data_IF_011821566918
#
_entry.id   IF_011821566918
#
_cell.length_a   1.000
_cell.length_b   1.000
_cell.length_c   1.000
_cell.angle_alpha   90.00
_cell.angle_beta   90.00
_cell.angle_gamma   90.00
#
_symmetry.space_group_name_H-M   'P 1'
#
loop_
_entity.id
_entity.type
_entity.pdbx_description
1 polymer ?
#
# COMPACT_ATOMS: atom_id res chain seq x y z
N UNK A 1 -19.95 -36.47 -26.80
CA UNK A 1 -19.00 -35.75 -27.28
C UNK A 1 -17.85 -35.51 -25.78
N UNK A 2 -16.98 -35.83 -25.37
CA UNK A 2 -16.20 -36.05 -24.36
C UNK A 2 -15.16 -35.03 -24.15
N UNK A 3 -15.78 -34.49 -22.63
CA UNK A 3 -15.14 -33.25 -22.09
C UNK A 3 -13.57 -33.65 -22.37
N UNK A 4 -12.79 -32.35 -22.30
CA UNK A 4 -11.06 -31.82 -22.44
C UNK A 4 -10.72 -31.15 -22.09
N UNK A 5 -9.91 -31.05 -20.47
CA UNK A 5 -8.90 -30.34 -20.07
C UNK A 5 -7.55 -30.20 -20.86
N UNK A 6 -7.30 -29.22 -21.60
CA UNK A 6 -6.54 -28.46 -22.26
C UNK A 6 -5.34 -27.77 -21.49
N UNK A 7 -4.21 -27.58 -21.61
CA UNK A 7 -3.52 -26.70 -20.51
C UNK A 7 -1.71 -26.49 -21.08
N UNK A 8 -1.45 -25.55 -20.58
CA UNK A 8 -0.29 -24.91 -21.47
C UNK A 8 0.48 -24.22 -20.14
N UNK A 9 2.04 -24.16 -20.31
CA UNK A 9 3.01 -23.43 -19.60
C UNK A 9 3.93 -22.70 -20.49
N UNK A 10 3.42 -21.24 -19.89
CA UNK A 10 4.07 -20.57 -21.17
C UNK A 10 5.61 -19.85 -19.59
N UNK A 11 6.79 -20.12 -19.90
CA UNK A 11 7.93 -20.18 -18.74
C UNK A 11 8.36 -18.86 -19.01
N UNK A 12 8.71 -18.36 -17.83
CA UNK A 12 9.16 -16.94 -17.88
C UNK A 12 8.63 -15.45 -18.46
N UNK A 13 6.93 -15.94 -18.45
CA UNK A 13 6.63 -14.75 -19.17
C UNK A 13 5.27 -14.19 -18.09
N UNK A 14 5.56 -12.93 -17.99
CA UNK A 14 4.79 -12.23 -16.72
C UNK A 14 3.80 -11.16 -17.41
N UNK A 15 2.60 -11.61 -16.56
CA UNK A 15 0.73 -10.58 -16.81
C UNK A 15 0.57 -10.29 -15.34
N UNK A 16 0.37 -8.97 -15.30
CA UNK A 16 -0.52 -8.54 -14.33
C UNK A 16 -1.73 -9.35 -14.48
N UNK A 17 -2.40 -9.67 -12.95
CA UNK A 17 -3.45 -10.23 -12.72
C UNK A 17 -4.66 -10.29 -13.18
N UNK A 18 -4.96 -8.47 -13.40
CA UNK A 18 -5.98 -8.11 -13.75
C UNK A 18 -6.39 -8.29 -15.40
N UNK A 19 -5.26 -8.31 -15.92
CA UNK A 19 -5.37 -8.66 -17.73
C UNK A 19 -5.48 -10.44 -17.75
N UNK A 20 -4.77 -11.16 -16.86
CA UNK A 20 -4.86 -12.31 -17.12
C UNK A 20 -6.26 -12.81 -16.52
N UNK A 21 -7.38 -12.37 -15.37
CA UNK A 21 -8.79 -12.42 -15.12
C UNK A 21 -9.52 -11.80 -16.56
N UNK A 22 -9.15 -11.10 -16.88
CA UNK A 22 -9.78 -10.23 -18.22
C UNK A 22 -10.23 -10.94 -19.43
N UNK A 23 -8.67 -11.39 -19.60
CA UNK A 23 -8.62 -12.94 -21.29
C UNK A 23 -9.46 -14.08 -20.38
N UNK A 24 -9.47 -14.22 -19.23
CA UNK A 24 -10.03 -15.76 -18.78
C UNK A 24 -11.63 -15.41 -18.82
N UNK A 25 -11.76 -14.49 -18.35
CA UNK A 25 -13.41 -14.25 -18.87
C UNK A 25 -13.71 -13.71 -20.24
N UNK A 26 -13.40 -13.72 -20.81
CA UNK A 26 -13.74 -13.16 -22.12
C UNK A 26 -13.47 -14.71 -22.66
N UNK A 27 -12.33 -15.33 -22.92
CA UNK A 27 -12.82 -17.50 -23.11
C UNK A 27 -13.81 -17.69 -22.44
N UNK A 28 -13.96 -17.80 -21.18
CA UNK A 28 -15.09 -18.65 -20.58
C UNK A 28 -16.45 -18.01 -21.47
N UNK A 29 -16.49 -16.75 -22.00
CA UNK A 29 -17.81 -16.66 -22.71
C UNK A 29 -17.63 -17.18 -23.76
N UNK A 30 -17.46 -18.13 -24.88
CA UNK A 30 -17.72 -18.32 -25.61
C UNK A 30 -18.09 -19.67 -25.13
N UNK A 31 -19.07 -20.02 -26.29
CA UNK A 31 -20.37 -21.15 -25.81
C UNK A 31 -19.36 -22.81 -26.18
N UNK A 32 -18.50 -22.88 -26.65
CA UNK A 32 -17.67 -23.68 -26.81
C UNK A 32 -16.49 -24.10 -25.36
N UNK A 33 -16.31 -23.53 -24.87
CA UNK A 33 -15.52 -23.82 -23.75
C UNK A 33 -16.52 -23.32 -22.19
N UNK A 34 -16.18 -24.04 -21.47
CA UNK A 34 -16.88 -24.47 -20.43
C UNK A 34 -16.49 -23.38 -19.03
N UNK A 35 -15.04 -23.63 -18.94
CA UNK A 35 -14.09 -22.59 -17.78
C UNK A 35 -12.87 -22.46 -18.69
N UNK A 36 -12.22 -21.18 -18.98
CA UNK A 36 -10.96 -20.80 -18.88
C UNK A 36 -10.31 -20.43 -17.48
N UNK A 37 -9.25 -20.31 -17.50
CA UNK A 37 -8.44 -20.19 -16.40
C UNK A 37 -6.81 -19.51 -16.50
N UNK A 38 -6.43 -18.59 -16.57
CA UNK A 38 -5.76 -18.24 -17.05
C UNK A 38 -5.04 -17.23 -15.64
N UNK A 39 -3.72 -17.31 -15.74
CA UNK A 39 -2.95 -17.18 -14.28
C UNK A 39 -1.45 -17.11 -14.35
N UNK A 40 -0.81 -16.53 -13.18
CA UNK A 40 0.56 -16.93 -13.02
C UNK A 40 0.31 -17.90 -11.84
N UNK A 41 1.55 -18.97 -12.22
CA UNK A 41 2.10 -20.12 -11.99
C UNK A 41 1.95 -20.08 -10.07
N UNK A 42 1.85 -19.33 -9.46
CA UNK A 42 1.54 -19.25 -8.27
C UNK A 42 0.87 -20.34 -7.74
N UNK A 43 1.52 -20.45 -6.46
CA UNK A 43 0.42 -21.93 -5.08
C UNK A 43 -0.47 -21.21 -4.76
N UNK A 44 -0.76 -20.36 -5.28
CA UNK A 44 -2.42 -19.80 -4.04
C UNK A 44 -2.84 -20.02 -5.82
N UNK A 45 -2.72 -19.77 -7.35
CA UNK A 45 -3.61 -20.10 -8.50
C UNK A 45 -3.46 -21.44 -8.39
N UNK A 46 -2.44 -22.35 -8.51
CA UNK A 46 -2.76 -24.08 -8.33
C UNK A 46 -3.28 -24.43 -7.32
N UNK A 47 -4.01 -24.18 -5.95
CA UNK A 47 -4.81 -24.45 -5.38
C UNK A 47 -5.99 -24.11 -5.95
N UNK A 48 -6.45 -22.88 -6.27
CA UNK A 48 -7.66 -22.83 -7.17
C UNK A 48 -7.82 -24.01 -8.09
N UNK A 49 -7.30 -24.01 -8.76
CA UNK A 49 -7.17 -25.14 -10.10
C UNK A 49 -7.52 -26.34 -9.41
N UNK A 50 -6.63 -26.92 -8.72
CA UNK A 50 -7.12 -28.19 -7.65
C UNK A 50 -8.45 -28.06 -6.92
N UNK A 51 -8.87 -26.85 -6.35
CA UNK A 51 -10.02 -26.96 -5.58
C UNK A 51 -11.64 -27.07 -6.78
N UNK A 52 -11.32 -26.66 -8.30
CA UNK A 52 -12.15 -26.66 -9.45
C UNK A 52 -12.01 -28.19 -10.26
N UNK A 53 -10.99 -28.84 -9.81
CA UNK A 53 -10.87 -30.21 -9.95
C UNK A 53 -10.07 -30.24 -11.60
N UNK A 54 -9.05 -28.60 -12.34
CA UNK A 54 -8.39 -28.16 -13.24
C UNK A 54 -7.31 -28.16 -13.33
N UNK A 55 -6.24 -28.65 -12.06
CA UNK A 55 -5.03 -29.25 -12.16
C UNK A 55 -4.36 -30.14 -12.91
N UNK A 56 -3.39 -29.81 -14.14
CA UNK A 56 -2.75 -31.13 -14.52
C UNK A 56 -1.91 -31.18 -14.30
N UNK A 57 -0.84 -32.04 -14.32
CA UNK A 57 0.36 -32.23 -14.35
C UNK A 57 1.57 -31.25 -14.51
N UNK A 58 1.21 -31.10 -16.08
CA UNK A 58 1.86 -29.76 -16.80
C UNK A 58 1.84 -28.60 -16.04
N UNK A 59 1.12 -28.17 -15.02
CA UNK A 59 0.38 -26.67 -14.56
C UNK A 59 1.11 -27.24 -12.46
N UNK A 60 1.07 -28.26 -12.52
CA UNK A 60 1.50 -28.72 -10.95
C UNK A 60 3.12 -28.17 -10.78
N UNK A 61 4.49 -28.46 -12.16
CA UNK A 61 5.69 -27.77 -12.26
C UNK A 61 5.55 -26.55 -12.25
N UNK A 62 4.75 -25.37 -12.72
CA UNK A 62 4.84 -24.37 -12.88
C UNK A 62 5.12 -23.60 -11.89
N UNK A 63 6.31 -22.57 -11.96
CA UNK A 63 6.75 -22.26 -11.17
C UNK A 63 5.69 -20.03 -11.02
N UNK A 64 6.03 -19.64 -10.28
CA UNK A 64 5.30 -18.40 -10.09
C UNK A 64 5.71 -17.39 -11.55
N UNK A 65 6.69 -16.99 -11.85
CA UNK A 65 7.29 -16.48 -13.23
C UNK A 65 6.38 -16.99 -14.06
N UNK A 66 5.81 -17.97 -14.46
CA UNK A 66 5.52 -18.86 -15.58
C UNK A 66 3.87 -18.88 -15.64
N UNK A 67 3.63 -18.30 -16.88
CA UNK A 67 2.21 -18.70 -17.43
C UNK A 67 1.41 -19.04 -17.16
N UNK A 68 0.21 -19.61 -16.60
CA UNK A 68 -0.44 -21.21 -16.69
C UNK A 68 -2.06 -20.62 -17.34
N UNK A 69 -2.10 -21.58 -18.51
CA UNK A 69 -3.26 -21.83 -19.11
C UNK A 69 -3.96 -23.19 -18.71
N UNK A 70 -5.44 -23.07 -18.46
CA UNK A 70 -6.31 -23.99 -18.22
C UNK A 70 -7.60 -23.47 -18.86
N UNK A 71 -7.72 -24.59 -20.30
CA UNK A 71 -8.94 -25.09 -20.20
C UNK A 71 -9.71 -25.89 -20.50
N UNK A 72 -11.32 -25.77 -19.98
CA UNK A 72 -11.67 -26.96 -20.13
C UNK A 72 -12.87 -26.65 -21.76
N UNK A 73 -12.95 -27.13 -22.50
CA UNK A 73 -13.76 -27.32 -23.66
C UNK A 73 -14.62 -28.54 -23.80
N UNK A 74 -15.52 -28.26 -24.72
CA UNK A 74 -16.27 -29.67 -25.45
C UNK A 74 -15.46 -30.60 -26.74
N UNK A 75 -13.93 -30.09 -26.95
CA UNK A 75 -12.92 -31.09 -27.87
C UNK A 75 -11.92 -30.53 -27.74
N UNK A 76 -10.75 -31.55 -27.58
CA UNK A 76 -9.18 -30.95 -27.44
C UNK A 76 -9.09 -29.72 -28.86
N UNK A 77 -9.33 -29.79 -29.95
CA UNK A 77 -9.32 -29.13 -30.86
C UNK A 77 -9.82 -26.95 -30.74
N UNK A 78 -11.21 -27.55 -29.93
CA UNK A 78 -11.99 -26.21 -29.23
C UNK A 78 -11.00 -25.90 -28.34
N UNK A 79 -10.22 -26.32 -27.33
CA UNK A 79 -9.18 -26.02 -26.12
C UNK A 79 -8.16 -25.32 -26.83
N UNK A 80 -7.63 -25.94 -28.05
CA UNK A 80 -6.29 -25.73 -28.89
C UNK A 80 -6.56 -23.95 -29.57
N UNK A 81 -7.56 -24.18 -29.86
CA UNK A 81 -8.17 -23.04 -30.54
C UNK A 81 -8.29 -21.34 -29.68
N UNK A 82 -8.99 -22.15 -28.39
CA UNK A 82 -8.69 -21.07 -27.41
C UNK A 82 -7.21 -20.46 -26.73
N UNK A 83 -6.88 -21.56 -26.48
CA UNK A 83 -4.96 -21.39 -26.59
C UNK A 83 -4.49 -19.99 -27.12
N UNK A 84 -4.67 -20.38 -28.27
CA UNK A 84 -4.22 -19.21 -29.72
C UNK A 84 -5.03 -17.95 -29.72
N UNK A 85 -5.69 -17.88 -29.24
CA UNK A 85 -7.10 -16.73 -28.98
C UNK A 85 -6.94 -16.46 -27.84
N UNK A 86 -6.26 -16.65 -26.47
CA UNK A 86 -5.03 -16.29 -25.36
C UNK A 86 -3.93 -15.87 -25.49
N UNK A 87 -3.26 -16.17 -26.25
CA UNK A 87 -2.00 -15.72 -26.64
C UNK A 87 -2.26 -14.51 -27.59
N UNK A 88 -3.21 -14.53 -28.83
CA UNK A 88 -3.24 -12.94 -28.97
C UNK A 88 -3.75 -12.06 -28.91
N UNK A 89 -4.95 -12.17 -27.52
CA UNK A 89 -5.33 -11.44 -26.77
C UNK A 89 -4.39 -10.46 -26.09
N UNK A 90 -3.46 -11.43 -25.26
CA UNK A 90 -2.43 -10.60 -24.35
C UNK A 90 -1.40 -9.91 -25.34
N UNK A 91 -1.20 -10.59 -26.19
CA UNK A 91 0.19 -9.79 -27.27
C UNK A 91 -0.85 -8.61 -27.50
N UNK A 92 -2.11 -8.76 -27.89
CA UNK A 92 -2.98 -7.05 -28.48
C UNK A 92 -2.47 -6.61 -27.50
N UNK A 93 -2.61 -6.94 -26.16
CA UNK A 93 -3.19 -5.93 -25.36
C UNK A 93 -1.92 -5.48 -24.52
N UNK A 94 -0.77 -5.80 -24.83
CA UNK A 94 1.00 -5.74 -24.93
C UNK A 94 1.18 -4.62 -26.06
N UNK A 95 0.79 -4.95 -27.39
CA UNK A 95 0.84 -4.06 -28.25
C UNK A 95 0.59 -2.36 -28.31
N UNK A 96 -1.39 -2.25 -27.18
CA UNK A 96 -1.28 -0.75 -27.31
C UNK A 96 -0.93 0.00 -25.68
N UNK A 97 -0.54 -1.40 -25.06
CA UNK A 97 0.76 -0.49 -23.87
C UNK A 97 1.83 -0.16 -24.42
N UNK A 98 2.44 -0.59 -25.20
CA UNK A 98 3.63 -0.17 -25.88
C UNK A 98 3.55 1.38 -26.21
N UNK A 99 2.48 1.35 -27.09
CA UNK A 99 2.29 2.58 -27.98
C UNK A 99 1.94 4.05 -26.62
N UNK A 100 2.14 3.97 -26.31
CA UNK A 100 2.09 5.08 -24.36
C UNK A 100 3.58 5.29 -23.55
N UNK A 101 4.35 4.50 -24.05
CA UNK A 101 5.29 4.66 -23.47
C UNK A 101 6.66 4.33 -24.18
N UNK A 102 7.09 5.79 -24.84
CA UNK A 102 8.46 5.88 -25.38
C UNK A 102 9.71 5.78 -25.16
N UNK A 103 9.63 4.94 -23.99
CA UNK A 103 11.08 4.51 -23.05
C UNK A 103 11.74 3.50 -23.75
N UNK A 104 12.39 3.55 -24.95
CA UNK A 104 12.82 2.69 -26.06
C UNK A 104 14.20 2.40 -24.58
N UNK A 105 14.34 1.21 -23.87
CA UNK A 105 15.35 0.73 -23.31
C UNK A 105 14.81 0.99 -21.78
N UNK A 106 14.01 0.18 -21.37
CA UNK A 106 13.74 0.09 -19.78
C UNK A 106 14.74 -0.64 -19.46
N UNK A 107 15.58 -0.30 -17.85
CA UNK A 107 16.71 -0.79 -17.44
C UNK A 107 15.73 -2.14 -16.71
N UNK A 108 16.52 -3.61 -17.21
CA UNK A 108 16.03 -4.71 -16.52
C UNK A 108 16.89 -5.30 -15.26
N UNK A 109 18.07 -4.26 -14.46
CA UNK A 109 18.67 -4.31 -13.93
C UNK A 109 18.82 -3.64 -12.70
N UNK A 110 19.13 -3.28 -11.11
CA UNK A 110 19.30 -2.37 -11.03
C UNK A 110 20.25 -0.99 -11.40
N UNK A 111 21.52 -2.29 -11.17
CA UNK A 111 22.94 -1.11 -11.83
C UNK A 111 22.54 -1.03 -13.19
N UNK A 112 21.68 -1.43 -14.49
CA UNK A 112 21.33 -0.17 -15.52
C UNK A 112 20.58 0.95 -15.10
N UNK A 113 19.72 0.94 -14.25
CA UNK A 113 19.08 2.13 -14.37
C UNK A 113 19.97 3.06 -12.36
N UNK A 114 20.51 2.36 -12.29
CA UNK A 114 21.40 3.45 -11.43
C UNK A 114 22.59 4.01 -12.55
N UNK A 115 23.23 3.34 -13.13
CA UNK A 115 23.90 4.33 -14.05
C UNK A 115 23.22 5.43 -15.34
N UNK A 116 22.04 4.53 -15.21
CA UNK A 116 20.94 5.59 -17.07
C UNK A 116 20.24 6.63 -15.73
N UNK A 117 19.87 6.39 -15.05
CA UNK A 117 19.70 7.40 -13.94
C UNK A 117 20.16 7.75 -12.91
N UNK A 118 21.26 8.93 -13.14
CA UNK A 118 21.94 9.75 -12.79
C UNK A 118 21.94 10.72 -11.15
N UNK A 119 20.67 11.04 -11.29
CA UNK A 119 20.22 12.04 -10.72
C UNK A 119 18.94 11.37 -9.69
N UNK A 120 18.74 10.12 -9.48
CA UNK A 120 17.85 9.11 -8.83
C UNK A 120 18.68 9.32 -7.24
N UNK A 121 17.71 9.36 -6.43
CA UNK A 121 18.35 9.45 -5.32
C UNK A 121 17.04 8.48 -4.27
N UNK A 122 16.40 7.83 -4.49
CA UNK A 122 15.40 6.93 -4.34
C UNK A 122 14.84 5.68 -5.31
N UNK A 123 14.67 4.83 -4.16
CA UNK A 123 13.99 3.29 -4.97
C UNK A 123 12.62 2.61 -4.66
N UNK A 124 11.69 2.44 -5.53
CA UNK A 124 10.78 1.99 -4.72
C UNK A 124 10.69 0.28 -5.57
N UNK A 125 10.67 -0.65 -4.24
CA UNK A 125 10.91 -1.79 -4.63
C UNK A 125 9.56 -2.62 -3.94
N UNK A 126 8.78 -3.41 -5.31
CA UNK A 126 7.87 -3.72 -5.48
C UNK A 126 7.79 -5.02 -5.64
N UNK A 127 9.01 -5.95 -5.45
CA UNK A 127 9.32 -7.00 -6.49
C UNK A 127 8.43 -8.30 -5.17
N UNK A 128 8.64 -9.85 -5.58
CA UNK A 128 8.46 -10.76 -4.32
C UNK A 128 9.35 -10.86 -3.09
N UNK A 129 8.42 -10.44 -2.20
CA UNK A 129 9.39 -10.79 -0.66
C UNK A 129 10.98 -11.19 -0.39
N UNK A 130 10.71 -12.70 -1.00
CA UNK A 130 12.10 -13.31 -1.03
C UNK A 130 13.28 -12.77 -2.23
N UNK A 131 13.17 -11.79 -2.71
CA UNK A 131 14.23 -10.77 -3.67
C UNK A 131 14.25 -9.82 -2.87
N UNK A 132 12.56 -9.03 -2.02
CA UNK A 132 13.17 -7.46 -1.87
C UNK A 132 14.24 -7.14 -0.93
N UNK A 133 14.58 -7.72 0.07
CA UNK A 133 15.98 -7.31 0.80
C UNK A 133 16.61 -7.05 0.23
N UNK A 134 17.32 -8.13 -1.21
CA UNK A 134 18.21 -7.71 -2.07
C UNK A 134 18.14 -6.67 -2.63
N UNK A 135 17.26 -6.22 -3.34
CA UNK A 135 17.32 -5.00 -4.33
C UNK A 135 17.22 -3.75 -3.35
N UNK A 136 16.73 -3.98 -2.51
CA UNK A 136 16.88 -2.85 -1.01
C UNK A 136 18.65 -2.40 -0.85
N UNK A 137 19.06 -3.71 -0.02
CA UNK A 137 20.17 -3.78 0.09
C UNK A 137 21.50 -3.08 -1.01
N UNK A 138 21.20 -3.16 -2.19
CA UNK A 138 22.12 -2.51 -3.29
C UNK A 138 21.27 -0.92 -3.59
N UNK A 139 19.99 -0.51 -2.86
CA UNK A 139 20.13 0.82 -3.23
C UNK A 139 21.27 1.35 -2.18
N UNK A 140 20.38 0.93 -0.81
CA UNK A 140 21.15 1.84 0.33
C UNK A 140 22.53 1.83 0.12
N UNK A 141 23.34 1.16 -0.29
CA UNK A 141 24.65 0.71 -0.38
C UNK A 141 25.45 1.32 -1.70
N UNK A 142 24.36 1.65 -2.11
CA UNK A 142 24.36 3.12 -3.20
C UNK A 142 23.96 4.02 -2.69
N UNK A 143 23.97 4.50 -1.68
CA UNK A 143 23.60 5.87 -1.33
C UNK A 143 22.01 6.51 -1.61
N UNK A 144 21.33 5.40 -1.62
CA UNK A 144 19.54 5.75 -2.05
C UNK A 144 18.90 5.59 -0.76
N UNK A 145 17.75 6.61 -0.59
CA UNK A 145 16.52 5.97 -0.33
C UNK A 145 15.90 5.07 -0.49
N UNK A 146 14.86 4.44 0.18
CA UNK A 146 14.36 3.07 -0.21
C UNK A 146 12.96 3.51 0.11
N UNK A 147 11.89 2.92 -0.67
CA UNK A 147 10.74 2.62 0.12
C UNK A 147 10.18 1.06 -0.72
N UNK A 148 9.83 0.29 0.57
CA UNK A 148 10.04 -1.27 0.49
C UNK A 148 8.48 -1.30 0.72
N UNK A 149 8.02 -1.14 -0.42
CA UNK A 149 6.54 -1.51 -0.39
C UNK A 149 6.23 -2.88 -0.37
N UNK A 150 6.95 -4.15 -1.05
CA UNK A 150 6.75 -5.80 -0.68
C UNK A 150 6.91 -5.95 0.46
N UNK A 151 6.35 -6.84 0.85
CA UNK A 151 5.52 -7.55 2.59
C UNK A 151 6.47 -9.22 2.05
N UNK A 152 6.39 -9.86 3.13
CA UNK A 152 7.30 -10.86 3.54
C UNK A 152 9.02 -10.97 3.11
N UNK A 153 9.19 -10.05 3.66
CA UNK A 153 10.64 -10.01 4.34
C UNK A 153 10.73 -10.21 5.71
N UNK A 154 12.00 -10.72 5.92
CA UNK A 154 12.32 -11.35 7.23
C UNK A 154 12.17 -10.36 8.37
N UNK A 155 12.15 -10.42 9.65
CA UNK A 155 12.22 -9.39 10.79
C UNK A 155 13.91 -9.09 10.62
N UNK A 156 15.10 -10.09 10.56
CA UNK A 156 16.05 -10.24 10.32
C UNK A 156 16.43 -8.70 9.45
N UNK A 157 16.14 -9.12 8.52
CA UNK A 157 16.43 -8.38 6.77
C UNK A 157 15.74 -7.14 7.29
N UNK A 158 14.16 -6.94 7.40
CA UNK A 158 13.67 -5.34 8.21
C UNK A 158 15.21 -4.75 8.90
N UNK A 159 15.18 -5.59 9.95
CA UNK A 159 16.32 -4.94 11.15
C UNK A 159 17.66 -4.56 10.85
N UNK A 160 18.15 -5.32 9.94
CA UNK A 160 19.91 -5.33 9.13
C UNK A 160 19.40 -4.13 8.23
N UNK A 161 18.34 -3.92 6.98
CA UNK A 161 18.38 -2.76 6.25
C UNK A 161 17.53 -1.49 7.23
N UNK A 162 17.12 -1.52 7.93
CA UNK A 162 16.88 0.03 9.02
C UNK A 162 17.72 0.01 9.72
N UNK A 163 19.00 -0.72 10.36
CA UNK A 163 19.90 -0.07 10.46
C UNK A 163 21.39 0.30 9.80
N UNK A 164 21.57 -0.61 8.50
CA UNK A 164 21.81 0.25 7.48
C UNK A 164 21.45 1.68 7.02
N UNK A 165 20.45 1.92 7.37
CA UNK A 165 19.51 2.94 6.24
C UNK A 165 20.05 3.91 7.41
N UNK A 166 19.77 3.90 8.69
CA UNK A 166 19.90 4.68 10.08
C UNK A 166 21.50 5.00 9.61
N UNK A 167 22.32 3.99 9.95
CA UNK A 167 23.73 4.58 9.70
C UNK A 167 24.43 5.86 8.63
N UNK A 168 23.68 5.27 7.75
CA UNK A 168 23.80 6.09 6.44
C UNK A 168 23.04 7.36 6.34
N UNK A 169 22.08 7.63 7.39
CA UNK A 169 21.37 8.94 7.29
C UNK A 169 19.98 8.68 6.39
N UNK A 170 19.53 7.63 5.33
CA UNK A 170 18.58 7.41 3.85
C UNK A 170 17.59 6.82 5.19
N UNK A 171 16.67 7.04 4.17
CA UNK A 171 15.17 6.29 4.44
C UNK A 171 15.36 5.23 4.11
N UNK A 172 14.41 4.36 5.26
CA UNK A 172 13.95 2.99 4.81
C UNK A 172 12.63 2.68 5.43
N UNK A 173 11.76 3.15 4.13
CA UNK A 173 10.05 3.00 4.38
C UNK A 173 9.50 1.61 4.22
N UNK A 174 9.03 0.82 5.50
CA UNK A 174 8.99 -0.44 4.92
C UNK A 174 9.57 -1.79 5.39
N UNK A 175 9.38 -2.77 5.51
CA UNK A 175 8.49 -3.79 4.76
C UNK A 175 7.53 -3.35 4.88
N UNK A 176 6.35 -3.65 3.25
CA UNK A 176 5.24 -3.20 3.70
C UNK A 176 4.86 -1.85 4.18
N UNK A 177 5.07 -0.82 3.27
CA UNK A 177 5.13 0.22 3.25
C UNK A 177 3.75 0.78 2.42
N UNK A 178 2.67 0.91 2.36
CA UNK A 178 1.90 1.31 1.38
C UNK A 178 1.54 2.63 0.78
N UNK A 179 1.78 3.38 1.55
CA UNK A 179 1.74 4.52 1.37
C UNK A 179 2.74 5.93 1.74
N UNK A 180 3.07 6.77 1.07
CA UNK A 180 4.12 7.61 1.42
C UNK A 180 4.04 8.66 0.24
N UNK A 181 4.52 9.83 1.17
CA UNK A 181 4.32 11.39 -0.16
C UNK A 181 5.91 12.32 0.10
N UNK A 182 6.55 12.18 -0.81
CA UNK A 182 7.95 12.70 -0.46
C UNK A 182 8.39 13.86 -1.68
N UNK A 183 8.36 14.96 -1.10
CA UNK A 183 8.20 16.17 -1.40
C UNK A 183 7.31 16.30 -2.91
N UNK A 184 6.19 16.30 -2.57
CA UNK A 184 5.32 15.86 -3.28
C UNK A 184 4.61 15.42 -4.28
N UNK A 185 5.84 14.06 -4.44
CA UNK A 185 5.77 12.45 -5.16
C UNK A 185 4.97 11.40 -4.06
N UNK A 186 4.06 11.22 -4.62
CA UNK A 186 3.05 10.29 -4.24
C UNK A 186 3.80 8.74 -4.78
N UNK A 187 4.05 7.93 -3.36
CA UNK A 187 4.32 6.37 -3.68
C UNK A 187 3.52 5.46 -3.25
N UNK A 188 3.46 4.60 -3.90
CA UNK A 188 2.29 3.47 -3.55
C UNK A 188 1.12 3.66 -3.69
N UNK A 189 -0.08 3.50 -2.48
CA UNK A 189 -1.32 3.59 -2.94
C UNK A 189 -1.06 5.19 -1.97
N UNK A 190 -1.33 5.97 -3.05
CA UNK A 190 -1.43 7.77 -2.14
C UNK A 190 -2.12 8.42 -2.96
N UNK A 191 -3.01 9.41 -2.32
CA UNK A 191 -3.98 10.66 -2.86
C UNK A 191 -2.75 11.70 -3.36
N UNK A 192 -3.81 12.22 -4.34
CA UNK A 192 -2.93 13.50 -4.73
C UNK A 192 -3.67 15.07 -3.79
N UNK A 193 -2.79 15.12 -3.16
CA UNK A 193 -2.87 16.50 -2.16
C UNK A 193 -1.65 17.62 -2.01
N UNK A 194 -2.44 18.54 -1.66
CA UNK A 194 -2.22 19.57 -1.54
C UNK A 194 -0.87 19.64 -0.16
N UNK A 195 -0.01 20.84 -1.05
CA UNK A 195 1.16 20.57 -0.25
C UNK A 195 0.77 21.97 0.67
N UNK A 196 0.83 21.23 2.17
CA UNK A 196 0.47 22.20 2.88
C UNK A 196 1.49 22.51 4.38
N UNK A 197 1.39 22.67 5.65
CA UNK A 197 2.23 23.00 7.07
C UNK A 197 2.16 21.40 8.09
N UNK A 198 1.43 20.09 7.14
CA UNK A 198 1.38 18.86 8.35
C UNK A 198 2.21 17.79 7.98
N UNK A 199 3.10 17.57 8.56
CA UNK A 199 4.42 16.65 8.16
C UNK A 199 3.80 15.47 8.74
N UNK A 200 3.17 14.31 8.65
CA UNK A 200 3.30 13.19 8.62
C UNK A 200 3.84 12.00 8.88
N UNK A 201 4.15 11.07 10.31
CA UNK A 201 4.68 9.97 10.15
C UNK A 201 3.66 8.76 10.24
N UNK A 202 3.66 7.36 10.10
CA UNK A 202 2.95 6.61 10.26
C UNK A 202 3.57 4.98 10.24
N UNK A 203 2.91 4.18 10.74
CA UNK A 203 2.65 2.65 10.48
C UNK A 203 1.13 2.13 10.38
N UNK A 204 0.62 2.93 9.56
CA UNK A 204 -0.79 2.19 8.68
C UNK A 204 -1.05 3.23 7.39
N UNK A 205 -0.53 2.35 6.53
CA UNK A 205 -1.05 2.68 5.11
C UNK A 205 -2.66 3.41 4.55
N UNK A 206 -3.82 2.71 4.70
CA UNK A 206 -4.92 3.25 4.90
C UNK A 206 -4.89 4.64 6.54
N UNK A 207 -4.44 4.24 7.15
CA UNK A 207 -5.08 5.61 8.16
C UNK A 207 -3.81 6.75 7.68
N UNK A 208 -3.09 6.55 7.07
CA UNK A 208 -2.30 8.17 6.21
C UNK A 208 -3.47 8.08 5.49
N UNK A 209 -3.62 7.60 4.75
CA UNK A 209 -4.90 8.05 3.21
C UNK A 209 -6.03 8.57 3.76
N UNK A 210 -6.46 8.02 5.27
CA UNK A 210 -8.05 8.51 5.33
C UNK A 210 -7.78 10.24 6.23
N UNK A 211 -5.89 10.08 6.83
CA UNK A 211 -5.87 11.66 7.59
C UNK A 211 -6.08 12.57 6.26
N UNK A 212 -4.93 12.23 5.53
CA UNK A 212 -4.66 13.03 4.48
C UNK A 212 -5.64 13.69 3.68
N UNK A 213 -6.43 12.42 3.18
CA UNK A 213 -7.91 12.62 2.59
C UNK A 213 -8.90 13.87 3.64
N UNK A 214 -8.53 13.50 4.67
CA UNK A 214 -9.84 14.73 5.76
C UNK A 214 -9.31 15.81 5.53
N UNK A 215 -8.00 16.10 5.92
CA UNK A 215 -7.13 17.58 6.30
C UNK A 215 -7.50 18.44 4.46
N UNK A 216 -7.03 17.11 3.40
CA UNK A 216 -6.96 18.02 2.56
C UNK A 216 -8.98 18.38 1.75
N UNK A 217 -9.52 17.97 2.20
CA UNK A 217 -11.10 18.11 1.38
C UNK A 217 -11.50 19.37 2.97
N UNK A 218 -10.59 19.66 4.04
CA UNK A 218 -10.53 21.06 4.18
C UNK A 218 -9.71 22.17 4.51
N UNK A 219 -8.55 21.77 2.92
CA UNK A 219 -7.87 22.94 2.33
C UNK A 219 -6.66 22.86 3.06
N UNK A 220 -6.20 21.83 4.17
CA UNK A 220 -5.36 21.48 5.07
C UNK A 220 -4.30 20.56 4.28
N UNK A 221 -3.35 21.02 3.23
CA UNK A 221 -2.24 20.03 2.85
C UNK A 221 -1.19 19.59 3.61
N UNK A 222 0.03 18.60 3.01
CA UNK A 222 0.72 18.33 3.79
C UNK A 222 2.29 18.72 3.10
N UNK A 223 3.30 18.59 3.93
CA UNK A 223 4.41 18.47 4.01
C UNK A 223 5.38 17.51 2.79
N UNK A 224 5.16 16.61 4.10
CA UNK A 224 5.92 15.32 3.56
C UNK A 224 4.80 14.20 4.68
N UNK A 225 4.12 12.91 3.54
CA UNK A 225 3.68 11.20 4.62
C UNK A 225 5.09 10.66 4.43
N UNK A 226 5.14 10.04 5.77
CA UNK A 226 6.45 9.09 5.77
C UNK A 226 5.64 7.63 6.24
N UNK A 227 5.30 6.41 5.33
CA UNK A 227 4.87 5.77 5.61
C UNK A 227 6.44 4.79 6.52
N UNK A 228 6.49 3.72 7.64
CA UNK A 228 7.56 3.54 8.03
C UNK A 228 7.29 1.46 7.92
N UNK A 229 6.21 1.01 7.51
CA UNK A 229 5.80 -0.24 7.50
C UNK A 229 5.45 -0.47 8.91
N UNK A 230 4.22 -1.28 8.53
CA UNK A 230 3.37 -2.00 9.66
C UNK A 230 4.44 -2.51 10.93
N UNK A 231 5.61 -3.58 10.84
CA UNK A 231 6.05 -3.56 11.90
C UNK A 231 7.15 -2.58 12.48
N UNK A 232 7.20 -1.84 12.57
CA UNK A 232 8.64 -0.65 12.57
C UNK A 232 8.55 -0.54 14.11
N UNK A 233 7.30 -0.58 14.51
CA UNK A 233 6.71 0.08 16.22
C UNK A 233 7.27 -0.98 17.21
N UNK A 234 7.31 -2.45 16.81
CA UNK A 234 7.56 -3.92 17.40
C UNK A 234 8.81 -3.89 18.39
N UNK A 235 8.99 -4.11 19.61
CA UNK A 235 10.26 -4.74 19.90
C UNK A 235 11.27 -4.83 19.49
N UNK A 236 11.48 -5.95 18.42
CA UNK A 236 12.43 -6.33 17.77
C UNK A 236 13.02 -5.44 16.74
N UNK A 237 11.88 -4.47 16.12
CA UNK A 237 12.50 -2.93 15.18
C UNK A 237 13.17 -1.87 15.71
N UNK A 238 12.19 -1.53 16.82
CA UNK A 238 12.19 0.05 17.81
C UNK A 238 12.14 0.76 17.40
N UNK A 239 11.13 0.79 16.43
CA UNK A 239 10.66 2.31 15.86
C UNK A 239 12.02 3.48 15.36
N UNK A 240 12.82 1.89 14.50
CA UNK A 240 13.98 3.41 14.25
C UNK A 240 13.84 4.10 12.87
N UNK A 241 12.61 3.83 11.84
CA UNK A 241 12.09 4.34 11.09
C UNK A 241 11.22 5.77 11.56
N UNK A 242 10.25 5.46 12.45
CA UNK A 242 9.45 5.87 13.06
C UNK A 242 10.30 7.04 13.69
N UNK A 243 11.40 7.01 14.80
CA UNK A 243 12.24 8.36 15.07
C UNK A 243 12.86 8.62 14.40
N UNK A 244 13.45 8.01 13.25
CA UNK A 244 13.78 9.38 11.62
C UNK A 244 12.89 9.92 11.23
N UNK A 245 12.02 9.52 11.06
CA UNK A 245 10.53 10.49 10.28
C UNK A 245 10.54 11.36 10.90
N UNK A 246 10.35 11.42 12.56
CA UNK A 246 9.64 12.42 13.59
C UNK A 246 10.95 13.86 13.09
N UNK A 247 12.61 12.80 13.36
CA UNK A 247 13.56 13.51 13.05
C UNK A 247 13.62 14.79 12.00
N UNK A 248 13.31 14.00 10.64
CA UNK A 248 13.30 14.62 9.58
C UNK A 248 12.09 15.38 10.01
N UNK A 249 11.22 15.43 9.84
CA UNK A 249 9.90 16.16 9.71
C UNK A 249 10.02 17.55 10.89
N UNK A 250 11.04 17.37 12.29
CA UNK A 250 11.06 18.13 13.46
C UNK A 250 12.34 19.23 12.56
N UNK A 251 13.16 18.53 11.57
CA UNK A 251 14.06 19.36 10.65
C UNK A 251 13.52 20.43 9.43
N UNK A 252 12.30 19.69 8.74
CA UNK A 252 11.57 20.45 7.47
C UNK A 252 11.61 21.76 7.95
N UNK A 253 11.60 22.51 7.50
CA UNK A 253 10.99 24.23 7.71
C UNK A 253 9.61 24.09 6.98
N UNK A 254 9.46 23.86 6.00
CA UNK A 254 8.32 23.58 5.55
C UNK A 254 6.92 22.76 6.95
N UNK A 255 7.26 21.70 7.43
CA UNK A 255 6.43 21.38 8.33
C UNK A 255 6.38 22.26 9.44
N UNK A 256 5.06 22.38 9.55
CA UNK A 256 4.78 23.25 10.87
C UNK A 256 4.04 22.32 12.24
N UNK A 257 3.54 21.54 12.01
CA UNK A 257 2.81 20.73 13.23
C UNK A 257 3.29 19.53 12.51
N UNK A 258 3.61 18.06 13.29
CA UNK A 258 3.73 16.61 12.88
C UNK A 258 2.95 15.83 13.87
N UNK A 259 2.03 14.71 12.80
CA UNK A 259 1.41 14.28 13.42
C UNK A 259 1.99 12.70 13.09
N UNK A 260 1.98 11.62 14.67
CA UNK A 260 2.09 10.18 14.35
C UNK A 260 0.86 9.46 14.77
N UNK A 261 0.72 8.80 13.29
CA UNK A 261 -0.65 7.49 13.30
C UNK A 261 -0.06 5.90 13.15
N UNK A 262 0.17 5.43 14.19
CA UNK A 262 0.38 4.14 14.14
C UNK A 262 -0.74 3.18 14.72
N UNK A 263 -1.00 1.65 14.96
CA UNK A 263 -1.18 1.03 15.84
C UNK A 263 -0.77 1.20 17.27
N UNK A 264 -1.12 0.78 18.15
CA UNK A 264 -0.49 0.70 19.63
C UNK A 264 1.13 0.09 19.65
N UNK A 265 2.10 0.88 19.67
CA UNK A 265 3.90 0.62 19.65
C UNK A 265 3.75 -0.58 21.30
N UNK A 266 4.85 -1.30 20.54
CA UNK A 266 5.28 -2.40 22.24
C UNK A 266 5.36 -0.95 23.13
N UNK A 267 5.73 -1.41 24.17
CA UNK A 267 6.11 -0.73 25.58
C UNK A 267 7.10 -0.01 25.51
N UNK A 268 8.18 -0.74 25.21
CA UNK A 268 9.50 -0.06 25.09
C UNK A 268 9.82 0.73 24.47
N UNK A 269 8.92 0.77 23.07
CA UNK A 269 9.42 0.95 21.42
C UNK A 269 8.83 2.99 22.05
N UNK A 270 7.45 2.87 22.58
CA UNK A 270 6.76 3.80 23.15
C UNK A 270 7.20 5.30 23.82
N UNK A 271 7.84 4.70 24.81
CA UNK A 271 8.85 5.68 25.32
C UNK A 271 10.08 6.31 24.90
N UNK A 272 10.72 5.47 23.77
CA UNK A 272 12.10 6.08 22.75
C UNK A 272 10.92 7.28 21.42
N UNK A 273 9.93 6.65 21.23
CA UNK A 273 9.39 7.47 20.40
C UNK A 273 8.75 9.28 21.18
N UNK A 274 8.00 8.54 22.51
CA UNK A 274 7.84 9.99 22.91
C UNK A 274 8.62 10.86 23.60
N UNK A 275 9.98 10.00 24.07
CA UNK A 275 11.38 11.12 23.92
C UNK A 275 11.47 11.83 22.58
N UNK A 276 11.44 10.93 21.45
CA UNK A 276 11.62 11.81 20.21
C UNK A 276 10.66 12.92 19.52
N UNK A 277 9.49 12.94 20.36
CA UNK A 277 8.65 13.75 20.03
C UNK A 277 8.41 15.00 20.69
N UNK A 278 8.89 14.89 21.83
CA UNK A 278 9.56 15.77 22.89
C UNK A 278 10.40 16.37 22.33
N UNK A 279 11.48 16.40 21.85
CA UNK A 279 12.80 16.65 21.36
C UNK A 279 12.62 17.47 20.05
N UNK A 280 11.37 17.46 19.35
CA UNK A 280 11.04 17.97 18.01
C UNK A 280 10.76 18.91 17.96
N UNK A 281 10.60 19.63 18.68
CA UNK A 281 10.12 21.65 18.61
C UNK A 281 9.13 21.49 18.21
N UNK A 282 8.13 20.64 17.66
CA UNK A 282 7.16 21.36 17.00
C UNK A 282 5.88 20.99 17.68
N UNK A 283 4.46 21.54 17.16
CA UNK A 283 4.25 20.97 17.95
C UNK A 283 3.46 19.29 17.56
N UNK A 284 2.88 18.42 18.50
CA UNK A 284 2.70 16.80 17.59
C UNK A 284 1.62 16.71 18.35
N UNK A 285 0.80 15.90 17.53
CA UNK A 285 -0.92 15.05 17.87
C UNK A 285 -0.05 13.79 17.46
N UNK A 286 -0.44 12.73 18.17
CA UNK A 286 -0.37 11.44 18.28
C UNK A 286 -1.60 10.30 18.24
N UNK A 287 -1.80 9.72 17.30
CA UNK A 287 -2.77 9.04 17.31
C UNK A 287 -2.16 7.45 17.44
N UNK A 288 -2.60 6.46 17.96
CA UNK A 288 -2.41 5.26 18.79
C UNK A 288 -3.64 4.63 18.40
N UNK A 289 -3.99 3.83 17.15
CA UNK A 289 -4.94 3.17 16.79
C UNK A 289 -6.24 2.34 17.69
N UNK A 290 -7.20 2.37 18.49
CA UNK A 290 -7.80 1.75 19.49
C UNK A 290 -7.09 1.60 20.72
N UNK A 291 -5.57 2.31 21.01
CA UNK A 291 -5.96 2.86 22.36
C UNK A 291 -7.06 4.11 23.34
N UNK A 292 -7.26 3.26 23.91
CA UNK A 292 -8.64 4.57 24.59
C UNK A 292 -7.76 4.80 25.82
N UNK A 293 -8.11 5.96 26.26
CA UNK A 293 -7.28 6.73 27.43
C UNK A 293 -6.36 8.14 27.21
N UNK A 294 -6.76 9.10 27.56
CA UNK A 294 -5.93 10.20 27.71
C UNK A 294 -4.46 10.12 28.07
N UNK A 295 -3.24 9.74 27.79
CA UNK A 295 -1.90 10.01 28.07
C UNK A 295 -1.64 11.02 27.99
N UNK A 296 -1.98 11.79 28.98
CA UNK A 296 -1.47 13.69 29.43
C UNK A 296 -0.01 13.52 29.33
N UNK A 297 1.09 13.18 28.39
CA UNK A 297 2.61 13.62 28.84
C UNK A 297 2.62 14.73 28.29
N UNK A 298 3.18 15.46 29.27
CA UNK A 298 3.69 16.74 28.67
C UNK A 298 3.86 17.49 27.82
N UNK A 299 2.76 17.69 27.20
CA UNK A 299 2.45 18.99 26.13
C UNK A 299 2.13 17.83 24.81
N UNK A 300 2.02 16.30 25.16
CA UNK A 300 2.12 15.56 23.59
C UNK A 300 0.48 15.41 23.57
N UNK A 301 -0.25 15.82 22.45
CA UNK A 301 -1.57 15.86 22.10
C UNK A 301 -1.48 14.18 21.68
N UNK A 302 -2.73 14.19 22.56
CA UNK A 302 -3.08 12.51 22.09
C UNK A 302 -5.16 12.46 21.48
N UNK A 303 -4.92 11.66 20.48
CA UNK A 303 -6.70 11.35 20.12
C UNK A 303 -6.60 10.19 19.53
N UNK A 304 -8.06 9.77 19.93
CA UNK A 304 -8.38 8.25 19.76
C UNK A 304 -8.80 7.66 18.35
N UNK A 305 -9.69 8.71 17.37
CA UNK A 305 -9.62 8.48 15.76
C UNK A 305 -9.08 9.04 14.96
N UNK A 306 -9.04 8.76 13.98
CA UNK A 306 -8.56 9.37 12.83
C UNK A 306 -8.97 10.51 12.92
N UNK A 307 -10.32 10.58 12.86
CA UNK A 307 -11.05 11.77 12.49
C UNK A 307 -11.46 12.79 13.92
N UNK A 308 -10.91 12.90 14.81
CA UNK A 308 -10.41 13.29 15.78
C UNK A 308 -9.17 14.12 15.52
N UNK A 309 -8.06 13.29 15.49
CA UNK A 309 -6.93 13.63 14.93
C UNK A 309 -7.23 15.29 13.73
N UNK A 310 -7.40 14.40 12.99
CA UNK A 310 -8.09 15.71 11.85
C UNK A 310 -8.70 16.75 12.44
N UNK A 311 -9.65 16.95 13.05
CA UNK A 311 -9.93 17.98 13.60
C UNK A 311 -9.18 18.64 15.15
N UNK A 312 -8.10 17.80 15.32
CA UNK A 312 -7.56 18.51 16.42
C UNK A 312 -6.27 19.15 15.62
N UNK A 313 -6.28 18.65 14.27
CA UNK A 313 -4.80 19.56 13.43
C UNK A 313 -5.57 20.39 13.14
N UNK A 314 -6.75 20.57 12.26
CA UNK A 314 -7.24 21.80 11.92
C UNK A 314 -7.82 22.81 13.22
N UNK A 315 -7.97 22.49 13.94
CA UNK A 315 -7.96 23.55 14.87
C UNK A 315 -6.90 24.16 15.49
N UNK A 316 -5.78 23.67 14.97
CA UNK A 316 -3.99 24.27 15.53
C UNK A 316 -3.31 24.85 14.37
N UNK A 317 -3.71 24.40 13.19
CA UNK A 317 -3.55 25.24 12.06
C UNK A 317 -4.33 26.16 11.75
N UNK A 318 -5.42 26.62 11.87
CA UNK A 318 -6.30 27.75 12.06
C UNK A 318 -7.42 27.87 11.01
N UNK A 319 -7.43 26.64 10.47
CA UNK A 319 -8.89 26.64 9.56
C UNK A 319 -10.19 26.10 10.28
N UNK A 320 -11.04 27.44 10.41
CA UNK A 320 -12.00 27.47 11.04
C UNK A 320 -13.04 26.23 11.15
N UNK A 321 -13.27 25.18 12.29
CA UNK A 321 -13.79 23.63 11.48
C UNK A 321 -15.36 24.27 11.67
N UNK A 322 -16.25 24.21 10.46
CA UNK A 322 -17.35 23.56 10.43
C UNK A 322 -17.26 22.06 10.33
N UNK A 323 -17.89 21.01 11.33
CA UNK A 323 -17.11 19.72 11.60
C UNK A 323 -17.94 19.08 9.44
N UNK A 324 -16.94 18.01 9.77
CA UNK A 324 -17.38 17.50 8.48
C UNK A 324 -17.96 16.06 8.58
N UNK A 325 -17.65 15.80 9.75
CA UNK A 325 -18.77 15.02 10.78
C UNK A 325 -19.12 15.24 12.27
N UNK A 326 -19.77 14.75 12.74
CA UNK A 326 -19.70 15.34 14.66
C UNK A 326 -18.96 13.40 14.28
N UNK A 327 -17.82 13.69 15.01
CA UNK A 327 -16.86 12.47 15.80
C UNK A 327 -17.25 12.06 17.00
N UNK A 328 -17.78 13.30 17.96
CA UNK A 328 -17.96 12.74 19.70
C UNK A 328 -19.26 11.70 19.11
N UNK A 329 -19.02 10.75 19.99
CA UNK A 329 -20.49 9.58 20.07
C UNK A 329 -21.88 10.71 20.86
N UNK A 330 -21.39 11.42 21.62
CA UNK A 330 -22.83 11.99 21.93
C UNK A 330 -23.56 12.91 21.21
N UNK A 331 -22.08 14.13 20.22
CA UNK A 331 -22.44 14.71 19.09
C UNK A 331 -23.64 13.73 17.68
N UNK A 332 -22.81 12.84 18.38
CA UNK A 332 -23.57 11.79 16.36
C UNK A 332 -25.30 11.45 17.15
N UNK A 333 -24.91 10.67 18.41
CA UNK A 333 -26.12 10.42 18.83
C UNK A 333 -27.21 11.70 19.41
N UNK A 334 -26.73 12.55 18.90
CA UNK A 334 -27.80 14.06 19.48
C UNK A 334 -27.46 14.47 18.08
N UNK A 335 -27.17 14.09 16.72
CA UNK A 335 -27.44 14.28 15.71
C UNK A 335 -28.69 13.60 14.83
N UNK A 336 -28.10 11.83 15.43
CA UNK A 336 -28.92 10.85 14.86
C UNK A 336 -30.69 11.27 15.71
N UNK A 337 -30.97 11.98 16.88
CA UNK A 337 -31.84 12.25 17.48
C UNK A 337 -32.34 13.24 16.74
N UNK A 338 -31.52 14.59 16.33
CA UNK A 338 -32.32 15.35 15.92
C UNK A 338 -33.16 15.26 14.12
N UNK A 339 -32.09 14.46 13.65
CA UNK A 339 -32.82 14.03 12.73
C UNK A 339 -33.63 12.44 12.73
N UNK A 340 -34.14 11.84 13.87
CA UNK A 340 -35.29 11.21 13.98
C UNK A 340 -36.06 12.05 14.20
N UNK A 341 -36.17 13.15 14.61
CA UNK A 341 -37.30 13.69 14.98
C UNK A 341 -38.31 14.25 13.80
N UNK A 342 -37.38 14.12 12.85
CA UNK A 342 -37.90 14.61 11.39
C UNK A 342 -38.55 13.24 10.71
N UNK A 343 -38.64 12.26 11.46
CA UNK A 343 -39.12 11.26 10.53
C UNK A 343 -41.00 10.66 11.61
N UNK A 344 -41.91 9.97 11.36
CA UNK A 344 -42.82 9.69 11.86
C UNK A 344 -42.57 8.88 12.62
N UNK A 345 -43.51 8.59 14.06
CA UNK A 345 -43.10 7.33 15.02
C UNK A 345 -43.14 6.55 14.68
N UNK A 346 -43.91 5.80 13.82
CA UNK A 346 -44.16 5.12 12.86
C UNK A 346 -43.29 4.42 11.39
N UNK A 347 -42.58 5.00 11.34
CA UNK A 347 -41.80 5.02 10.05
C UNK A 347 -40.95 4.13 10.04
N UNK A 348 -40.61 3.36 9.62
CA UNK A 348 -39.88 1.91 9.10
C UNK A 348 -38.49 1.89 8.82
N UNK A 349 -38.67 3.03 7.96
CA UNK A 349 -37.71 3.18 6.56
C UNK A 349 -37.14 4.73 6.19
N UNK A 350 -35.94 4.48 6.37
CA UNK A 350 -35.23 5.78 6.14
C UNK A 350 -35.48 6.82 4.75
N UNK A 351 -35.61 5.37 3.70
CA UNK A 351 -36.02 6.30 2.34
C UNK A 351 -37.64 6.09 2.01
N UNK A 352 -38.38 7.07 1.91
CA UNK A 352 -39.76 7.08 1.64
C UNK A 352 -40.48 8.07 2.37
#
# INVERSE_FOLDING_TARGET
MGKSVISNVIPRTYHDSVRLMEVSKELSNLDSVQRAFIAMGTDANKRVLEQIGLLTDVVKDAGANDLIFVVEAKSKAIGKGTLAKAEALLAKIEKKTSKKASIENIPKTFEQAYKGFTDANFLFVSVPGPYAALEASKALNANMNVMLFSDNVSLEDELNLKKLAAQKGLLLMGPGCGTALINGVALGFANVLDAGPVGIVGASGTGLQELTTLLNRRGVGVSQVIGVGGRDLSDTIGGIMMKQGISILSSDPKTELIVLISKPPDITVTQAILKEVLSSGKPVVVNFLGEIGSRDHDGIIFTETIEDTAEKVLSLIGNNPSPVLATNTNTLIRMAHNESERFAKDQKYIRG
#
